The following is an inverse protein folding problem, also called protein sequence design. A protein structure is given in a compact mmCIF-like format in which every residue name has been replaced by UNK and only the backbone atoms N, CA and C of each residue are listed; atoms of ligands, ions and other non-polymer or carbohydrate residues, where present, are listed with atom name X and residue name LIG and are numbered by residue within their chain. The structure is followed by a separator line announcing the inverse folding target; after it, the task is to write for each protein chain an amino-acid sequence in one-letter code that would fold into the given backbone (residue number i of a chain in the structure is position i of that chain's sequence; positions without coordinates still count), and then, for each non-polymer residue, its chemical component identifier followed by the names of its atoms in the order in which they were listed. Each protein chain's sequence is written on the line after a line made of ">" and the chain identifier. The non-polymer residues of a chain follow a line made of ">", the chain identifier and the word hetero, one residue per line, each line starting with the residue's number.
data_IF_196753058619
#
_entry.id   IF_196753058619
#
_cell.length_a   1.000
_cell.length_b   1.000
_cell.length_c   1.000
_cell.angle_alpha   90.00
_cell.angle_beta   90.00
_cell.angle_gamma   90.00
#
_symmetry.space_group_name_H-M   'P 1'
#
loop_
_entity.id
_entity.type
_entity.pdbx_description
1 polymer ?
#
# COMPACT_ATOMS: atom_id res chain seq x y z
N UNK A 1 12.81 12.54 3.63
CA UNK A 1 12.31 11.69 4.72
C UNK A 1 11.73 12.67 5.36
N UNK A 2 10.23 12.71 5.32
CA UNK A 2 9.25 13.26 6.03
C UNK A 2 9.45 12.48 7.93
N UNK A 3 9.14 14.05 8.75
CA UNK A 3 9.44 13.79 10.22
C UNK A 3 8.02 13.01 10.69
N UNK A 4 8.38 12.63 11.79
CA UNK A 4 7.35 11.48 13.07
C UNK A 4 5.87 12.24 13.09
N UNK A 5 6.12 13.45 13.03
CA UNK A 5 4.46 14.34 12.97
C UNK A 5 3.57 14.17 12.02
N UNK A 6 4.59 14.29 10.37
CA UNK A 6 3.21 14.31 9.76
C UNK A 6 2.93 13.43 9.09
N UNK A 7 3.35 11.92 9.98
CA UNK A 7 2.14 10.52 9.38
C UNK A 7 1.27 10.04 9.79
N UNK A 8 1.31 10.74 11.43
CA UNK A 8 0.12 9.90 12.52
C UNK A 8 -1.02 11.43 12.68
N UNK A 9 -2.10 11.08 13.10
CA UNK A 9 -3.02 11.67 13.66
C UNK A 9 -3.62 11.33 14.88
N UNK A 10 -3.20 12.15 16.50
CA UNK A 10 -3.71 11.99 17.33
C UNK A 10 -4.63 12.24 17.76
N UNK A 11 -5.78 11.32 18.29
CA UNK A 11 -7.07 12.09 19.06
C UNK A 11 -6.71 11.66 20.27
N UNK A 12 -7.06 12.52 21.24
CA UNK A 12 -7.49 12.23 22.62
C UNK A 12 -8.82 13.29 23.22
N UNK A 13 -9.36 12.31 24.15
CA UNK A 13 -10.21 12.23 24.86
C UNK A 13 -10.41 13.33 25.87
N UNK A 14 -11.13 14.23 26.30
CA UNK A 14 -11.09 14.86 27.17
C UNK A 14 -11.23 14.15 28.40
N UNK A 15 -10.62 14.21 29.13
CA UNK A 15 -10.52 13.73 30.95
C UNK A 15 -11.77 13.98 31.71
N UNK A 16 -12.74 14.90 31.50
CA UNK A 16 -13.61 15.30 31.90
C UNK A 16 -14.74 15.10 31.80
N UNK A 17 -14.68 14.17 30.16
CA UNK A 17 -16.08 13.39 29.72
C UNK A 17 -15.65 12.09 30.05
N UNK A 18 -14.21 11.64 30.74
CA UNK A 18 -14.01 10.46 30.93
C UNK A 18 -14.22 9.95 32.55
N UNK A 19 -13.85 11.04 32.83
CA UNK A 19 -13.49 11.26 34.74
C UNK A 19 -14.85 10.10 35.34
N UNK A 20 -16.35 10.40 34.85
CA UNK A 20 -17.64 9.39 35.36
C UNK A 20 -17.97 8.03 34.11
N UNK A 21 -16.98 8.12 33.46
CA UNK A 21 -17.00 7.06 32.29
C UNK A 21 -17.22 5.20 33.02
N UNK A 22 -18.41 4.83 33.35
CA UNK A 22 -18.15 3.26 33.99
C UNK A 22 -17.37 2.16 33.08
N UNK A 23 -16.76 2.33 32.35
CA UNK A 23 -16.06 1.51 31.17
C UNK A 23 -14.63 1.93 31.31
N UNK A 24 -14.29 3.18 32.18
CA UNK A 24 -12.84 3.53 31.83
C UNK A 24 -11.75 2.54 31.96
N UNK A 25 -12.20 2.13 32.74
CA UNK A 25 -11.11 0.84 33.62
C UNK A 25 -10.97 -0.36 32.10
N UNK A 26 -11.70 -0.55 31.10
CA UNK A 26 -11.88 -0.82 29.92
C UNK A 26 -11.47 -0.56 29.00
N UNK A 27 -11.51 0.88 29.02
CA UNK A 27 -11.25 1.81 28.02
C UNK A 27 -9.70 2.27 27.89
N UNK A 28 -9.22 2.71 28.87
CA UNK A 28 -7.55 2.97 28.90
C UNK A 28 -6.95 3.13 30.36
N UNK A 29 -5.79 3.22 30.01
CA UNK A 29 -5.06 2.41 31.28
C UNK A 29 -4.28 3.72 32.24
N UNK A 30 -4.24 4.67 31.27
CA UNK A 30 -4.51 6.54 31.58
C UNK A 30 -4.25 6.53 32.93
N UNK A 31 -3.51 7.08 33.63
CA UNK A 31 -3.44 7.73 34.95
C UNK A 31 -4.47 9.59 34.65
N UNK A 32 -3.94 10.06 33.49
CA UNK A 32 -4.72 10.94 33.24
C UNK A 32 -6.04 10.92 32.95
N UNK A 33 -6.80 9.70 32.90
CA UNK A 33 -7.81 9.16 32.66
C UNK A 33 -8.56 9.46 30.91
N UNK A 34 -7.47 9.97 30.08
CA UNK A 34 -7.23 10.25 29.04
C UNK A 34 -7.50 9.04 27.80
N UNK A 35 -8.12 8.42 26.96
CA UNK A 35 -8.13 7.73 26.08
C UNK A 35 -7.35 8.51 24.69
N UNK A 36 -6.29 7.77 24.58
CA UNK A 36 -4.80 8.51 22.97
C UNK A 36 -4.99 7.49 21.93
N UNK A 37 -5.71 7.77 20.97
CA UNK A 37 -5.87 6.93 19.49
C UNK A 37 -5.04 7.84 18.54
N UNK A 38 -3.83 6.95 18.00
CA UNK A 38 -3.23 6.98 17.52
C UNK A 38 -3.69 6.72 15.74
N UNK A 39 -4.18 7.35 14.49
CA UNK A 39 -4.16 6.29 13.40
C UNK A 39 -2.65 7.30 12.45
N UNK A 40 -2.66 5.92 11.79
CA UNK A 40 -1.77 6.90 10.31
C UNK A 40 -2.67 7.77 9.46
N UNK A 41 -2.05 8.69 9.09
CA UNK A 41 -2.96 9.63 7.42
C UNK A 41 -3.52 8.62 7.06
N UNK A 42 -2.88 7.57 6.40
CA UNK A 42 -3.87 6.50 5.07
C UNK A 42 -4.30 5.45 6.06
N UNK A 43 -5.19 5.56 7.06
CA UNK A 43 -5.59 4.46 7.91
C UNK A 43 -6.88 4.22 7.20
N UNK A 44 -7.28 5.50 6.90
CA UNK A 44 -8.74 5.42 5.73
C UNK A 44 -8.91 4.35 4.80
N UNK A 45 -7.79 5.04 4.03
CA UNK A 45 -7.35 4.46 2.59
C UNK A 45 -7.42 3.16 3.05
N UNK A 46 -6.82 2.54 3.76
CA UNK A 46 -6.56 1.25 4.23
C UNK A 46 -7.46 0.25 4.57
N UNK A 47 -8.21 0.89 5.52
CA UNK A 47 -9.76 0.39 5.79
C UNK A 47 -10.33 0.27 4.95
N UNK A 48 -10.77 1.57 3.74
CA UNK A 48 -11.51 1.13 2.49
C UNK A 48 -11.14 0.07 1.24
N UNK A 49 -9.96 0.28 1.36
CA UNK A 49 -8.89 -1.42 0.26
C UNK A 49 -9.75 -2.61 1.23
N UNK A 50 -9.43 -2.51 2.49
CA UNK A 50 -9.99 -3.58 3.00
C UNK A 50 -11.30 -4.32 2.93
N UNK A 51 -12.05 -3.16 2.97
CA UNK A 51 -13.20 -3.18 2.96
C UNK A 51 -14.27 -3.79 1.28
N UNK A 52 -13.52 -3.21 0.18
CA UNK A 52 -13.12 -3.48 -0.94
C UNK A 52 -12.75 -4.81 -1.10
N UNK A 53 -11.38 -5.09 -0.72
CA UNK A 53 -11.07 -6.75 -0.92
C UNK A 53 -12.32 -7.71 -0.46
N UNK A 54 -13.55 -7.78 0.39
CA UNK A 54 -14.14 -8.37 0.51
C UNK A 54 -15.73 -8.83 -0.19
N UNK A 55 -15.34 -7.48 -1.37
CA UNK A 55 -16.51 -7.56 -2.26
C UNK A 55 -17.17 -8.34 -3.10
N UNK A 56 -18.43 -9.13 -3.69
CA UNK A 56 -17.88 -10.07 -4.58
C UNK A 56 -17.06 -9.38 -6.23
N UNK A 57 -17.56 -7.75 -6.13
CA UNK A 57 -16.92 -7.95 -7.92
C UNK A 57 -14.83 -8.07 -7.65
N UNK A 58 -14.87 -7.35 -6.37
CA UNK A 58 -12.85 -7.44 -6.16
C UNK A 58 -12.88 -9.46 -5.90
N UNK A 59 -13.23 -10.23 -5.51
CA UNK A 59 -13.36 -11.61 -5.79
C UNK A 59 -13.57 -12.01 -7.18
N UNK A 60 -14.06 -11.45 -8.17
CA UNK A 60 -14.28 -11.89 -9.74
C UNK A 60 -12.32 -11.20 -10.18
N UNK A 61 -12.40 -10.12 -9.88
CA UNK A 61 -11.37 -9.01 -10.09
C UNK A 61 -9.65 -9.59 -9.71
N UNK A 62 -9.70 -9.71 -8.46
CA UNK A 62 -8.55 -10.44 -7.78
C UNK A 62 -7.54 -11.47 -8.87
N UNK A 63 -8.34 -12.50 -9.34
CA UNK A 63 -7.79 -13.71 -9.54
C UNK A 63 -7.02 -13.54 -11.00
N UNK A 64 -7.65 -12.45 -11.99
CA UNK A 64 -7.29 -12.43 -13.02
C UNK A 64 -5.11 -11.32 -13.00
N UNK A 65 -4.96 -10.90 -11.82
CA UNK A 65 -3.55 -10.63 -11.53
C UNK A 65 -2.75 -11.76 -11.85
N UNK A 66 -3.26 -12.58 -11.87
CA UNK A 66 -2.12 -13.81 -11.92
C UNK A 66 -1.71 -14.07 -13.40
N UNK A 67 -2.66 -13.73 -14.58
CA UNK A 67 -2.94 -13.73 -15.92
C UNK A 67 -2.04 -12.83 -16.18
N UNK A 68 -2.25 -10.99 -15.39
CA UNK A 68 -1.23 -10.13 -16.01
C UNK A 68 0.00 -9.63 -15.10
N UNK A 69 -0.36 -9.16 -13.93
CA UNK A 69 0.71 -8.43 -13.07
C UNK A 69 1.22 -9.37 -12.58
N UNK A 70 0.99 -10.73 -11.97
CA UNK A 70 2.37 -11.51 -11.31
C UNK A 70 3.09 -12.13 -12.27
N UNK A 71 2.56 -12.28 -13.53
CA UNK A 71 3.20 -12.72 -14.72
C UNK A 71 4.83 -11.90 -15.02
N UNK A 72 4.23 -10.27 -14.97
CA UNK A 72 5.12 -9.58 -15.12
C UNK A 72 6.17 -9.63 -14.22
N UNK A 73 5.69 -9.64 -12.34
CA UNK A 73 6.74 -9.82 -11.89
C UNK A 73 8.04 -11.16 -11.57
N UNK A 74 7.07 -12.20 -12.21
CA UNK A 74 7.80 -13.53 -12.59
C UNK A 74 8.91 -13.15 -13.58
N UNK A 75 8.72 -12.37 -14.47
CA UNK A 75 9.28 -12.30 -15.76
C UNK A 75 10.54 -11.35 -15.17
N UNK A 76 10.14 -10.07 -14.68
CA UNK A 76 10.92 -9.32 -13.76
C UNK A 76 12.12 -9.98 -13.00
N UNK A 77 11.79 -10.99 -11.84
CA UNK A 77 12.48 -11.83 -11.23
C UNK A 77 13.24 -12.66 -11.97
N UNK A 78 12.63 -13.75 -12.86
CA UNK A 78 13.81 -14.94 -13.59
C UNK A 78 14.57 -14.37 -14.47
N UNK A 79 13.90 -13.43 -15.41
CA UNK A 79 14.69 -12.73 -16.80
C UNK A 79 15.60 -11.74 -16.53
N UNK A 80 14.93 -10.47 -16.07
CA UNK A 80 15.48 -8.97 -15.41
C UNK A 80 16.21 -9.10 -13.97
N UNK A 81 16.58 -10.43 -13.57
CA UNK A 81 17.20 -10.54 -12.47
C UNK A 81 17.04 -9.18 -11.30
N UNK A 82 15.23 -9.11 -10.90
CA UNK A 82 15.25 -8.51 -9.65
C UNK A 82 15.12 -9.23 -8.78
N UNK A 83 15.46 -10.25 -8.54
CA UNK A 83 15.88 -10.77 -7.02
C UNK A 83 16.74 -10.79 -6.01
N UNK A 84 17.79 -10.15 -6.93
CA UNK A 84 19.02 -9.44 -6.19
C UNK A 84 19.07 -8.02 -6.84
N UNK A 85 19.73 -7.26 -6.25
CA UNK A 85 20.12 -5.87 -5.77
C UNK A 85 21.33 -6.22 -6.42
N UNK A 86 21.49 -5.26 -7.52
CA UNK A 86 23.25 -5.54 -8.46
C UNK A 86 23.70 -3.94 -8.12
N UNK A 87 23.28 -3.08 -7.54
CA UNK A 87 23.73 -1.75 -7.31
C UNK A 87 23.55 -1.65 -5.96
N UNK A 88 24.33 -0.74 -5.42
CA UNK A 88 24.28 -0.04 -4.14
C UNK A 88 23.50 1.39 -4.16
N UNK A 89 22.42 1.41 -2.68
CA UNK A 89 21.97 2.22 -2.46
C UNK A 89 20.39 2.04 -2.71
N UNK A 90 19.08 2.65 -2.75
CA UNK A 90 18.01 3.02 -2.81
C UNK A 90 17.77 3.56 -4.12
N UNK A 91 18.06 4.65 -4.41
CA UNK A 91 17.85 5.27 -5.40
C UNK A 91 18.16 4.46 -6.62
N UNK A 92 19.63 3.95 -6.91
CA UNK A 92 19.94 3.15 -7.74
C UNK A 92 19.42 2.20 -8.20
N UNK A 93 18.76 1.14 -7.03
CA UNK A 93 17.98 0.09 -7.45
C UNK A 93 16.58 0.42 -7.70
N UNK A 94 15.95 1.49 -7.65
CA UNK A 94 15.02 2.29 -7.99
C UNK A 94 14.87 2.81 -9.89
N UNK A 95 16.12 2.98 -10.13
CA UNK A 95 16.40 3.43 -11.37
C UNK A 95 16.27 2.06 -12.12
N UNK A 96 16.83 1.19 -11.65
CA UNK A 96 16.73 -0.59 -12.37
C UNK A 96 15.60 -1.02 -12.68
N UNK A 97 14.98 -0.88 -11.23
CA UNK A 97 13.34 -1.42 -11.51
C UNK A 97 12.21 -0.39 -12.31
N UNK A 98 12.90 1.01 -12.22
CA UNK A 98 11.81 1.55 -13.41
C UNK A 98 12.04 1.74 -14.73
N UNK A 99 13.64 1.23 -14.93
CA UNK A 99 14.10 0.50 -16.38
C UNK A 99 13.26 -0.49 -16.94
N UNK A 100 13.16 -1.51 -15.85
CA UNK A 100 12.46 -2.57 -16.56
C UNK A 100 11.40 -2.74 -16.42
N UNK A 101 10.62 -2.14 -15.84
CA UNK A 101 9.00 -1.87 -15.90
C UNK A 101 8.90 -0.91 -16.96
N UNK A 102 9.75 0.10 -17.11
CA UNK A 102 9.43 0.96 -18.58
C UNK A 102 9.60 0.12 -20.34
N UNK A 103 10.75 -0.57 -20.02
CA UNK A 103 10.52 -1.51 -21.05
C UNK A 103 9.46 -2.59 -21.76
N UNK A 104 8.98 -2.93 -19.87
CA UNK A 104 7.47 -3.46 -20.05
C UNK A 104 6.41 -3.13 -20.70
N UNK A 105 6.62 -2.08 -20.39
CA UNK A 105 5.47 -0.85 -20.95
C UNK A 105 5.26 -0.48 -22.50
N UNK A 106 6.33 0.04 -22.71
CA UNK A 106 6.50 0.01 -24.32
C UNK A 106 6.80 -1.01 -25.00
N UNK A 107 7.16 -2.75 -24.63
CA UNK A 107 6.88 -4.26 -25.26
C UNK A 107 5.03 -4.09 -25.04
N UNK A 108 4.53 -3.61 -24.43
CA UNK A 108 2.89 -3.55 -24.22
C UNK A 108 2.29 -3.27 -24.65
N UNK A 109 2.84 -1.57 -24.96
CA UNK A 109 1.36 -0.72 -26.03
C UNK A 109 2.39 -1.35 -27.71
N UNK A 110 3.72 -2.16 -27.74
CA UNK A 110 3.79 -2.18 -28.98
C UNK A 110 2.66 -3.82 -29.72
N UNK A 111 2.63 -3.72 -28.54
CA UNK A 111 1.87 -5.82 -28.95
C UNK A 111 0.23 -5.08 -28.77
N UNK A 112 -0.01 -4.22 -28.09
CA UNK A 112 -1.12 -3.93 -28.40
C UNK A 112 -1.84 -3.12 -30.06
N UNK A 113 -0.51 -2.07 -29.98
CA UNK A 113 -1.01 -1.73 -31.17
C UNK A 113 -1.32 -2.42 -32.54
N UNK A 114 -0.08 -3.58 -32.22
CA UNK A 114 0.06 -4.81 -33.44
C UNK A 114 -1.54 -5.24 -33.22
N UNK A 115 -2.44 -5.94 -32.21
CA UNK A 115 -3.52 -6.25 -31.99
C UNK A 115 -4.87 -5.28 -32.66
N UNK A 116 -4.51 -4.01 -32.84
CA UNK A 116 -5.59 -2.93 -32.91
C UNK A 116 -5.01 -3.18 -34.49
N UNK A 117 -3.86 -3.49 -35.48
CA UNK A 117 -3.61 -2.71 -36.08
C UNK A 117 -3.49 -1.71 -36.94
N UNK A 118 -2.43 -1.06 -35.96
CA UNK A 118 -1.96 0.30 -35.99
C UNK A 118 -0.69 0.14 -36.18
N UNK A 119 0.15 -1.47 -36.29
CA UNK A 119 0.93 -1.48 -36.92
C UNK A 119 1.34 -3.50 -37.69
#
# INVERSE_FOLDING_TARGET
>A
MLRPTEKYRIYKSDPKDCEGCPFLSQCTKSKNQEKVITRHVWESYKEEANHIRHTDEWKKIYPQRKETIERVFADAKENHGMRFTRLKGLERNQHESLIIFSCHNLKKLGLSKKRVGYI
#
